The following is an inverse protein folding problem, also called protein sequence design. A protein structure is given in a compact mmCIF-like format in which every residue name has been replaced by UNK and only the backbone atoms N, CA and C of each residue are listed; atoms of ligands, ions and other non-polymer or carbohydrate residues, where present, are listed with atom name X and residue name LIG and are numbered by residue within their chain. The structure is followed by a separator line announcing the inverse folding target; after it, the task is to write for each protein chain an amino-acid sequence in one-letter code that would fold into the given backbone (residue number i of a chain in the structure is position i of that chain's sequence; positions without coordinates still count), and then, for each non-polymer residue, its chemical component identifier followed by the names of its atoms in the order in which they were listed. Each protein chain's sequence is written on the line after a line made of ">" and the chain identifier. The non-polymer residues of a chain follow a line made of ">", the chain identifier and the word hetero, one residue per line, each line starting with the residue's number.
data_IF_459737542594
#
_entry.id   IF_459737542594
#
_cell.length_a   1.000
_cell.length_b   1.000
_cell.length_c   1.000
_cell.angle_alpha   90.00
_cell.angle_beta   90.00
_cell.angle_gamma   90.00
#
_symmetry.space_group_name_H-M   'P 1'
#
loop_
_entity.id
_entity.type
_entity.pdbx_description
1 polymer ?
#
# COMPACT_ATOMS: atom_id res chain seq x y z
N UNK A 1 23.69 23.81 -6.14
CA UNK A 1 23.51 22.53 -5.35
C UNK A 1 22.55 21.36 -5.36
N UNK A 2 22.41 20.40 -5.72
CA UNK A 2 21.07 19.54 -5.23
C UNK A 2 21.30 18.75 -4.11
N UNK A 3 20.14 18.64 -3.81
CA UNK A 3 19.52 18.19 -3.02
C UNK A 3 19.30 16.72 -2.38
N UNK A 4 19.80 15.90 -2.08
CA UNK A 4 19.65 14.50 -2.02
C UNK A 4 18.60 14.10 -1.05
N UNK A 5 17.65 12.93 -1.60
CA UNK A 5 16.45 12.92 -1.00
C UNK A 5 15.93 11.50 -0.58
N UNK A 6 16.28 10.56 0.02
CA UNK A 6 15.85 9.16 0.58
C UNK A 6 14.75 8.78 1.02
N UNK A 7 14.07 8.03 0.32
CA UNK A 7 12.64 7.38 0.65
C UNK A 7 12.68 6.03 1.18
N UNK A 8 12.94 5.67 2.08
CA UNK A 8 12.99 4.38 2.98
C UNK A 8 11.34 3.50 2.73
N UNK A 9 11.21 2.31 2.59
CA UNK A 9 10.31 2.17 1.63
C UNK A 9 9.33 2.49 0.61
N UNK A 10 9.65 1.36 -0.96
CA UNK A 10 9.20 1.26 -1.82
C UNK A 10 7.51 0.95 -2.22
N UNK A 11 6.94 0.98 -0.81
CA UNK A 11 5.74 0.89 -1.01
C UNK A 11 5.38 1.51 -1.65
N UNK A 12 3.54 1.91 -2.19
CA UNK A 12 2.33 3.37 -2.13
C UNK A 12 2.81 4.29 -2.00
N UNK A 13 3.34 4.93 -0.99
CA UNK A 13 3.40 6.16 -0.19
C UNK A 13 4.33 6.79 -0.80
N UNK A 14 5.67 5.83 -0.69
CA UNK A 14 6.88 5.89 -1.09
C UNK A 14 7.54 6.27 -2.67
N UNK A 15 6.51 5.46 -3.44
CA UNK A 15 6.47 5.45 -4.70
C UNK A 15 5.75 7.32 -5.24
N UNK A 16 4.39 7.45 -4.22
CA UNK A 16 4.25 8.83 -4.75
C UNK A 16 4.86 9.67 -4.14
N UNK A 17 5.76 9.65 -3.63
CA UNK A 17 6.57 10.81 -2.33
C UNK A 17 7.75 10.76 -3.53
N UNK A 18 8.18 10.04 -4.12
CA UNK A 18 9.22 9.78 -5.15
C UNK A 18 8.92 10.42 -6.47
N UNK A 19 8.14 10.21 -6.96
CA UNK A 19 7.56 10.89 -8.13
C UNK A 19 7.62 12.49 -7.89
N UNK A 20 6.35 12.87 -7.17
CA UNK A 20 6.09 14.49 -6.86
C UNK A 20 7.36 14.95 -6.28
N UNK A 21 8.07 14.36 -5.53
CA UNK A 21 9.58 15.40 -5.33
C UNK A 21 10.11 15.42 -6.90
N UNK A 22 10.15 14.42 -7.88
CA UNK A 22 11.29 14.18 -8.93
C UNK A 22 10.65 15.45 -9.47
N UNK A 23 9.40 15.80 -9.65
CA UNK A 23 9.19 16.78 -10.85
C UNK A 23 9.94 18.51 -9.97
N UNK A 24 10.49 18.17 -9.05
CA UNK A 24 11.18 19.73 -8.48
C UNK A 24 12.33 19.60 -9.05
N UNK A 25 12.87 20.99 -9.55
CA UNK A 25 14.37 21.09 -9.59
C UNK A 25 15.34 21.24 -8.28
N UNK A 26 16.70 20.66 -8.79
CA UNK A 26 17.47 20.69 -7.74
C UNK A 26 17.19 19.78 -7.01
N UNK A 27 16.29 18.76 -6.51
CA UNK A 27 16.33 17.61 -6.07
C UNK A 27 17.02 16.36 -6.69
N UNK A 28 17.56 15.05 -6.15
CA UNK A 28 17.97 13.80 -6.24
C UNK A 28 17.22 13.13 -5.07
N UNK A 29 16.63 12.28 -6.15
CA UNK A 29 15.49 11.93 -4.86
C UNK A 29 15.81 10.17 -5.21
N UNK A 30 15.85 9.27 -4.54
CA UNK A 30 16.21 7.45 -4.52
C UNK A 30 15.41 7.28 -3.37
N UNK A 31 14.80 5.50 -3.64
CA UNK A 31 14.08 4.83 -3.17
C UNK A 31 14.83 3.81 -2.77
N UNK A 32 14.90 3.25 -1.45
CA UNK A 32 15.58 2.41 -0.77
C UNK A 32 14.42 1.02 -0.60
N UNK A 33 14.67 0.26 -1.07
CA UNK A 33 13.78 -1.02 -0.56
C UNK A 33 14.01 -2.61 -0.79
N UNK A 34 13.41 -3.09 0.52
CA UNK A 34 14.06 -3.92 1.46
C UNK A 34 13.65 -5.53 0.30
N UNK A 35 12.87 -5.21 -0.27
CA UNK A 35 12.24 -6.70 -1.00
C UNK A 35 12.78 -6.45 -2.71
N UNK A 36 12.49 -7.41 -3.28
CA UNK A 36 13.23 -7.29 -4.66
C UNK A 36 12.43 -6.15 -5.88
N UNK A 37 11.81 -5.79 -5.53
CA UNK A 37 11.01 -4.29 -6.77
C UNK A 37 10.07 -3.73 -5.78
N UNK A 38 10.03 -2.30 -6.21
CA UNK A 38 9.20 -1.45 -5.15
C UNK A 38 7.29 -1.92 -5.90
N UNK A 39 6.85 -1.80 -5.25
CA UNK A 39 5.14 -2.03 -5.06
C UNK A 39 5.29 -4.10 -5.37
N UNK A 40 6.05 -4.37 -4.81
CA UNK A 40 5.83 -6.26 -5.37
C UNK A 40 5.07 -6.81 -4.01
N UNK A 41 4.61 -5.90 -3.08
CA UNK A 41 3.75 -6.56 -2.05
C UNK A 41 2.44 -6.64 -2.53
N UNK A 42 2.24 -5.64 -3.57
CA UNK A 42 0.38 -5.68 -3.97
C UNK A 42 0.57 -5.43 -5.87
N UNK A 43 1.23 -5.70 -6.43
CA UNK A 43 1.33 -6.40 -7.66
C UNK A 43 1.88 -7.41 -7.76
N UNK A 44 1.95 -8.21 -9.01
CA UNK A 44 2.76 -9.20 -9.29
C UNK A 44 3.76 -8.51 -10.47
N UNK A 45 4.93 -9.53 -10.20
CA UNK A 45 6.21 -8.96 -10.69
C UNK A 45 6.52 -8.03 -11.66
N UNK A 46 5.64 -8.60 -12.90
CA UNK A 46 5.91 -7.81 -13.81
C UNK A 46 5.54 -6.33 -14.15
N UNK A 47 4.44 -6.28 -13.35
CA UNK A 47 3.98 -4.48 -13.12
C UNK A 47 4.79 -4.00 -12.25
N UNK A 48 5.10 -4.45 -11.02
CA UNK A 48 6.06 -3.52 -10.19
C UNK A 48 7.26 -3.53 -11.29
N UNK A 49 7.97 -4.41 -12.35
CA UNK A 49 8.72 -4.11 -12.76
C UNK A 49 8.64 -2.85 -13.90
N UNK A 50 7.50 -2.85 -14.13
CA UNK A 50 6.75 -1.82 -15.49
C UNK A 50 6.93 -0.61 -14.76
N UNK A 51 6.22 -0.30 -13.41
CA UNK A 51 6.43 0.73 -12.36
C UNK A 51 7.70 0.93 -11.74
N UNK A 52 8.32 0.22 -11.58
CA UNK A 52 9.84 0.70 -11.56
C UNK A 52 10.67 1.56 -13.08
N UNK A 53 10.60 0.59 -14.31
CA UNK A 53 10.87 1.60 -15.39
C UNK A 53 10.35 3.06 -15.60
N UNK A 54 9.28 3.23 -14.99
CA UNK A 54 8.81 4.50 -14.81
C UNK A 54 9.25 5.62 -14.34
N UNK A 55 9.66 4.87 -12.67
CA UNK A 55 9.98 5.52 -11.65
C UNK A 55 11.53 6.08 -12.07
N UNK A 56 12.43 5.33 -13.06
CA UNK A 56 13.68 5.01 -13.23
C UNK A 56 13.65 6.41 -14.85
N UNK A 57 12.74 6.68 -15.66
CA UNK A 57 12.49 7.27 -16.62
C UNK A 57 12.60 9.15 -16.01
N UNK A 58 12.03 9.37 -15.04
CA UNK A 58 12.12 10.31 -14.10
C UNK A 58 13.31 10.39 -13.41
N UNK A 59 14.78 10.01 -13.68
CA UNK A 59 15.63 10.03 -13.28
C UNK A 59 15.82 9.52 -11.00
N UNK A 60 14.71 8.94 -10.58
CA UNK A 60 14.46 8.57 -9.63
C UNK A 60 15.55 7.28 -9.47
N UNK A 61 16.47 7.31 -8.66
CA UNK A 61 17.30 6.03 -8.00
C UNK A 61 16.98 4.87 -7.55
N UNK A 62 16.79 3.67 -8.23
CA UNK A 62 16.18 2.42 -7.14
C UNK A 62 17.49 1.89 -6.41
N UNK A 63 17.00 1.69 -5.07
CA UNK A 63 17.74 0.43 -4.49
C UNK A 63 16.83 -0.30 -3.93
N UNK A 64 16.80 -1.39 -4.62
CA UNK A 64 16.38 -2.72 -4.88
C UNK A 64 16.79 -3.64 -3.48
N UNK A 65 16.24 -4.44 -3.20
CA UNK A 65 16.98 -5.76 -2.35
C UNK A 65 18.19 -4.96 -1.02
N UNK A 66 17.89 -4.29 -0.85
CA UNK A 66 18.70 -3.09 0.26
C UNK A 66 18.22 -2.78 1.66
N UNK A 67 18.74 -3.11 2.74
CA UNK A 67 18.23 -2.66 3.68
C UNK A 67 19.13 -1.61 4.29
N UNK A 68 18.59 -0.54 4.88
CA UNK A 68 18.97 -0.12 6.05
C UNK A 68 19.27 -0.01 7.31
N UNK A 69 21.05 0.35 7.70
CA UNK A 69 21.50 0.14 9.28
C UNK A 69 21.40 1.27 10.20
N UNK A 70 21.52 2.14 9.53
CA UNK A 70 21.39 3.53 9.91
C UNK A 70 21.48 4.47 9.46
N UNK A 71 20.42 5.76 10.05
CA UNK A 71 20.45 6.92 9.89
C UNK A 71 21.15 7.99 10.12
N UNK A 72 22.42 8.61 9.81
CA UNK A 72 23.49 9.44 10.33
C UNK A 72 23.82 10.81 10.00
N UNK A 73 24.07 11.65 10.94
CA UNK A 73 24.54 12.94 10.64
C UNK A 73 24.77 12.94 12.23
N UNK A 74 25.13 14.40 12.24
CA UNK A 74 25.62 15.04 13.88
C UNK A 74 23.76 16.03 14.06
N UNK A 75 23.83 17.06 13.86
CA UNK A 75 22.60 18.07 13.98
C UNK A 75 21.56 17.49 13.43
N UNK A 76 21.70 17.19 11.68
CA UNK A 76 20.61 16.86 10.77
C UNK A 76 21.14 15.79 10.12
N UNK A 77 20.47 14.86 9.39
CA UNK A 77 21.33 13.97 8.49
C UNK A 77 21.70 14.37 7.56
N UNK A 78 23.14 13.48 7.34
CA UNK A 78 23.63 13.50 6.56
C UNK A 78 24.04 12.41 5.29
N UNK A 79 23.34 11.25 5.85
CA UNK A 79 23.72 9.88 5.22
C UNK A 79 22.97 8.60 5.80
N UNK A 80 22.44 8.17 5.10
CA UNK A 80 21.80 6.49 5.06
C UNK A 80 22.86 5.56 4.85
N UNK A 81 23.16 5.06 6.15
CA UNK A 81 23.78 3.22 5.68
C UNK A 81 23.08 2.45 5.60
N UNK A 82 23.67 1.55 4.52
CA UNK A 82 23.10 0.06 4.07
C UNK A 82 23.28 -0.68 5.18
N UNK A 83 23.42 -1.86 4.82
CA UNK A 83 23.56 -3.27 5.92
C UNK A 83 24.83 -3.06 5.18
N UNK A 84 25.14 -2.93 3.99
CA UNK A 84 26.44 -3.65 3.23
C UNK A 84 27.55 -2.37 3.46
N UNK A 85 27.08 -1.58 4.51
CA UNK A 85 28.28 -0.40 4.64
C UNK A 85 28.68 0.35 3.94
N UNK A 86 27.85 0.37 2.44
CA UNK A 86 27.85 1.46 1.95
C UNK A 86 26.58 2.84 2.28
N UNK A 87 27.55 4.08 2.28
CA UNK A 87 26.99 5.45 2.72
C UNK A 87 26.32 6.58 1.87
N UNK A 88 24.77 6.22 1.87
CA UNK A 88 24.12 7.21 0.44
C UNK A 88 23.75 8.80 1.19
N UNK A 89 24.23 9.47 0.30
CA UNK A 89 24.36 11.06 0.67
C UNK A 89 22.76 10.96 1.03
N UNK A 90 22.29 12.16 2.13
CA UNK A 90 21.04 12.43 2.69
C UNK A 90 20.99 13.83 2.69
N UNK A 91 20.31 14.72 2.52
CA UNK A 91 19.75 15.77 3.22
C UNK A 91 18.41 15.87 3.69
N UNK A 92 17.52 14.77 3.43
CA UNK A 92 16.10 14.65 3.94
C UNK A 92 15.84 13.03 3.76
N UNK A 93 15.53 12.49 4.68
CA UNK A 93 14.78 10.94 5.19
C UNK A 93 13.66 11.12 5.04
N UNK A 94 12.93 10.33 4.16
CA UNK A 94 11.25 10.23 4.44
C UNK A 94 11.12 8.48 4.70
N UNK A 95 10.66 8.33 5.94
CA UNK A 95 10.46 6.73 6.40
C UNK A 95 8.67 6.53 5.55
N UNK A 96 8.70 5.67 4.86
CA UNK A 96 7.13 5.09 3.98
C UNK A 96 7.19 3.53 4.13
N UNK A 97 7.74 2.70 5.46
CA UNK A 97 7.93 1.63 5.57
C UNK A 97 6.54 1.07 5.87
N UNK A 98 5.47 1.05 5.89
CA UNK A 98 4.68 0.96 6.34
C UNK A 98 3.34 1.07 7.61
N UNK A 99 2.33 1.01 7.60
CA UNK A 99 1.42 1.65 9.02
C UNK A 99 1.27 -0.14 9.85
N UNK A 100 0.99 0.48 11.27
CA UNK A 100 0.31 -0.27 12.11
C UNK A 100 -0.79 0.35 12.81
N UNK A 101 -1.77 -0.66 12.79
CA UNK A 101 -3.16 -0.32 13.70
C UNK A 101 -2.84 0.36 15.15
N UNK A 102 -3.67 1.19 15.38
CA UNK A 102 -3.60 1.70 16.94
C UNK A 102 -4.75 1.05 17.50
N UNK A 103 -4.13 0.83 18.39
CA UNK A 103 -4.56 -0.32 18.93
C UNK A 103 -4.25 -0.36 20.52
N UNK A 104 -3.84 0.39 21.18
CA UNK A 104 -3.56 0.48 22.45
C UNK A 104 -4.30 0.96 23.46
N UNK A 105 -5.07 1.78 23.11
CA UNK A 105 -6.57 2.00 24.08
C UNK A 105 -7.81 0.24 24.06
N UNK A 106 -7.59 -0.19 22.75
CA UNK A 106 -8.48 -1.12 22.60
C UNK A 106 -8.22 -2.13 23.78
N UNK A 107 -6.59 -2.93 23.72
CA UNK A 107 -6.40 -3.13 24.58
C UNK A 107 -6.41 -3.18 25.82
N UNK A 108 -6.23 -1.91 26.42
CA UNK A 108 -6.01 -1.52 27.86
C UNK A 108 -7.16 -1.51 28.50
N UNK A 109 -8.42 -1.62 27.65
CA UNK A 109 -10.12 -1.58 27.80
C UNK A 109 -10.48 -2.96 27.75
N UNK A 110 -9.36 -3.83 27.50
CA UNK A 110 -9.74 -5.28 27.30
C UNK A 110 -10.62 -5.87 26.07
N UNK A 111 -10.51 -5.13 25.50
CA UNK A 111 -11.44 -5.26 23.50
C UNK A 111 -10.19 -6.59 23.41
N UNK A 112 -11.18 -7.61 23.05
CA UNK A 112 -10.27 -8.95 21.89
C UNK A 112 -9.60 -7.46 20.70
N UNK A 113 -8.11 -8.39 20.32
CA UNK A 113 -7.30 -7.93 19.07
C UNK A 113 -7.10 -9.32 18.82
N UNK A 114 -7.11 -9.10 17.01
CA UNK A 114 -6.48 -10.22 16.62
C UNK A 114 -5.19 -10.64 16.64
N UNK A 115 -4.82 -11.74 16.51
CA UNK A 115 -3.03 -12.33 16.52
C UNK A 115 -2.31 -11.87 15.66
N UNK A 116 -2.73 -11.58 13.99
CA UNK A 116 -1.97 -10.36 13.14
C UNK A 116 -2.13 -9.23 13.46
N UNK A 117 -2.71 -8.77 14.56
CA UNK A 117 -2.98 -6.96 14.78
C UNK A 117 -4.38 -6.33 14.69
N UNK A 118 -4.28 -5.36 15.00
CA UNK A 118 -6.04 -4.55 14.65
C UNK A 118 -7.34 -5.49 15.57
N UNK A 119 -8.16 -4.23 16.18
CA UNK A 119 -9.12 -4.45 16.62
C UNK A 119 -10.10 -6.20 16.28
N UNK A 120 -10.67 -6.85 16.51
CA UNK A 120 -11.25 -7.91 16.14
C UNK A 120 -12.96 -7.50 16.47
N UNK A 121 -13.28 -7.25 15.18
CA UNK A 121 -14.87 -7.08 15.11
C UNK A 121 -15.56 -7.98 14.64
N UNK A 122 -16.95 -8.27 14.67
CA UNK A 122 -17.69 -9.47 13.61
C UNK A 122 -17.60 -8.36 12.44
N UNK A 123 -18.83 -9.06 11.69
CA UNK A 123 -19.27 -8.53 10.38
C UNK A 123 -20.29 -7.08 10.43
N UNK A 124 -20.67 -6.92 11.73
CA UNK A 124 -21.63 -5.61 11.99
C UNK A 124 -20.65 -4.47 12.69
N UNK A 125 -19.37 -4.83 12.39
CA UNK A 125 -18.14 -3.51 13.28
C UNK A 125 -18.50 -3.77 14.48
N UNK A 126 -18.79 -4.46 15.09
CA UNK A 126 -19.58 -4.68 16.88
C UNK A 126 -17.58 -5.09 17.73
N UNK A 127 -17.14 -4.63 18.72
CA UNK A 127 -15.84 -5.11 19.20
C UNK A 127 -15.95 -6.14 19.65
N UNK A 128 -15.66 -6.97 20.82
CA UNK A 128 -15.77 -7.80 22.05
C UNK A 128 -16.63 -7.07 23.13
N UNK A 129 -16.56 -5.92 23.60
CA UNK A 129 -17.39 -5.13 24.14
C UNK A 129 -18.67 -4.63 23.81
N UNK A 130 -20.10 -4.84 24.58
CA UNK A 130 -20.97 -4.53 24.04
C UNK A 130 -21.30 -2.81 23.57
N UNK A 131 -21.80 -2.36 23.04
CA UNK A 131 -22.55 -0.55 22.75
C UNK A 131 -20.50 0.15 22.32
N UNK A 132 -19.13 -0.80 22.06
CA UNK A 132 -18.46 0.06 20.78
C UNK A 132 -18.16 -0.83 19.85
N UNK A 133 -17.96 -0.07 18.72
CA UNK A 133 -17.49 -0.28 17.39
C UNK A 133 -15.92 -0.27 17.15
N UNK A 134 -15.72 -0.86 16.18
CA UNK A 134 -14.23 -0.06 15.33
C UNK A 134 -14.02 -0.12 14.49
N UNK A 135 -13.71 0.71 13.63
CA UNK A 135 -13.62 0.80 11.91
C UNK A 135 -12.46 1.63 11.69
N UNK A 136 -12.20 1.04 10.02
CA UNK A 136 -10.61 1.29 9.55
C UNK A 136 -9.78 0.82 10.33
N UNK A 137 -8.25 2.26 9.74
CA UNK A 137 -7.53 1.22 10.18
C UNK A 137 -7.20 0.41 11.44
N UNK A 138 -7.77 1.28 12.38
CA UNK A 138 -7.47 0.17 13.44
C UNK A 138 -8.21 -1.28 13.59
N UNK A 139 -9.05 -1.26 12.88
CA UNK A 139 -10.31 -2.10 12.73
C UNK A 139 -9.51 -3.50 12.00
N UNK A 140 -9.40 -4.94 12.55
CA UNK A 140 -9.71 -6.03 11.77
C UNK A 140 -10.82 -5.63 10.25
N UNK A 141 -10.63 -6.46 8.98
CA UNK A 141 -11.30 -6.50 8.13
C UNK A 141 -11.49 -7.74 7.87
N UNK A 142 -12.65 -8.41 6.48
CA UNK A 142 -12.39 -10.06 6.28
C UNK A 142 -12.31 -9.61 4.52
N UNK A 143 -10.83 -10.79 4.37
CA UNK A 143 -11.09 -10.28 2.39
C UNK A 143 -12.08 -11.17 1.86
N UNK A 144 -12.70 -10.20 0.87
CA UNK A 144 -13.63 -11.03 0.43
C UNK A 144 -13.51 -12.43 -0.38
N UNK A 145 -12.20 -12.53 -0.83
CA UNK A 145 -12.49 -13.81 -1.23
C UNK A 145 -11.68 -14.97 -0.56
N UNK A 146 -10.74 -15.05 0.16
CA UNK A 146 -10.70 -16.18 1.35
C UNK A 146 -11.00 -15.81 2.64
N UNK A 147 -12.32 -15.10 2.50
CA UNK A 147 -13.07 -15.00 4.19
C UNK A 147 -11.92 -14.78 5.04
N UNK A 148 -10.80 -14.55 5.27
CA UNK A 148 -9.96 -14.68 6.22
C UNK A 148 -9.87 -13.05 6.32
N UNK A 149 -9.09 -12.66 8.03
CA UNK A 149 -8.85 -11.10 8.62
C UNK A 149 -7.91 -10.91 7.86
N UNK A 150 -7.93 -9.56 7.68
CA UNK A 150 -6.66 -9.28 6.53
C UNK A 150 -6.36 -7.49 7.30
N UNK A 151 -5.52 -6.59 7.36
CA UNK A 151 -5.42 -5.73 7.38
C UNK A 151 -5.73 -5.36 6.31
N UNK A 152 -6.54 -4.24 5.79
CA UNK A 152 -6.92 -3.06 4.79
C UNK A 152 -7.14 -1.75 4.94
N UNK A 153 -5.82 -1.10 5.24
CA UNK A 153 -5.88 0.32 5.37
C UNK A 153 -5.89 1.61 4.36
N UNK A 154 -7.26 1.61 4.59
CA UNK A 154 -8.04 2.39 2.28
C UNK A 154 -8.84 3.42 3.61
N UNK A 155 -8.91 4.75 3.10
CA UNK A 155 -9.90 5.65 3.25
C UNK A 155 -11.70 5.30 2.92
N UNK A 156 -11.23 4.44 1.83
CA UNK A 156 -12.49 3.62 0.85
C UNK A 156 -13.22 2.51 2.12
N UNK A 157 -12.25 1.86 2.50
CA UNK A 157 -12.63 1.05 3.23
C UNK A 157 -13.10 1.33 4.68
N UNK A 158 -12.39 2.37 4.99
CA UNK A 158 -13.14 3.02 6.60
C UNK A 158 -14.42 3.83 6.14
N UNK A 159 -14.32 4.37 5.04
CA UNK A 159 -15.70 5.17 4.77
C UNK A 159 -16.65 4.67 5.02
N UNK A 160 -16.62 3.11 4.29
CA UNK A 160 -17.44 2.21 3.89
C UNK A 160 -18.20 1.11 5.36
N UNK A 161 -17.38 0.81 6.29
CA UNK A 161 -17.29 0.36 7.53
C UNK A 161 -17.68 1.41 8.32
N UNK A 162 -17.07 2.58 8.02
CA UNK A 162 -18.38 3.77 8.93
C UNK A 162 -19.67 4.20 9.20
N UNK A 163 -20.28 4.07 7.10
CA UNK A 163 -21.24 3.62 6.87
C UNK A 163 -21.77 2.69 8.12
N UNK A 164 -21.71 1.27 7.77
CA UNK A 164 -21.81 0.09 8.24
C UNK A 164 -22.13 0.25 9.95
N UNK A 165 -21.43 0.58 10.69
CA UNK A 165 -21.47 0.74 12.17
C UNK A 165 -22.59 1.71 12.50
N UNK A 166 -22.53 2.87 11.66
CA UNK A 166 -23.34 3.97 12.12
C UNK A 166 -24.78 3.32 11.61
N UNK A 167 -25.22 2.96 10.98
CA UNK A 167 -26.51 1.94 10.57
C UNK A 167 -27.12 1.20 11.71
N UNK A 168 -25.84 -0.06 11.82
CA UNK A 168 -25.70 -0.58 13.02
C UNK A 168 -26.41 -0.39 14.33
N UNK A 169 -25.45 0.85 14.98
CA UNK A 169 -25.41 1.49 16.12
C UNK A 169 -26.63 2.32 16.43
N UNK A 170 -27.48 3.27 15.37
CA UNK A 170 -28.90 3.86 15.24
C UNK A 170 -29.89 2.85 15.05
N UNK A 171 -29.73 1.26 14.80
CA UNK A 171 -30.96 0.46 13.59
C UNK A 171 -31.71 1.53 12.76
N UNK A 172 -31.21 2.05 12.32
CA UNK A 172 -31.48 2.88 10.84
C UNK A 172 -32.02 1.97 9.72
N UNK A 173 -32.25 0.71 10.28
CA UNK A 173 -32.86 -0.45 9.00
C UNK A 173 -32.34 -1.38 9.50
N UNK A 174 -32.87 -2.58 8.56
CA UNK A 174 -32.01 -3.55 9.07
C UNK A 174 -30.53 -4.25 9.18
N UNK A 175 -30.02 -4.96 10.17
CA UNK A 175 -28.96 -4.65 10.53
C UNK A 175 -28.16 -5.42 9.22
N UNK A 176 -27.03 -4.01 9.08
CA UNK A 176 -26.37 -4.26 7.63
C UNK A 176 -25.09 -5.32 7.87
N UNK A 177 -24.45 -5.76 6.83
CA UNK A 177 -23.33 -6.78 7.14
C UNK A 177 -22.21 -6.31 6.20
N UNK A 178 -21.26 -6.13 7.14
CA UNK A 178 -20.15 -6.19 6.18
C UNK A 178 -19.42 -7.13 5.40
N UNK A 179 -19.53 -7.98 4.10
CA UNK A 179 -19.32 -8.49 3.29
C UNK A 179 -18.02 -9.20 3.14
N UNK A 180 -17.13 -8.63 3.62
CA UNK A 180 -15.74 -8.51 3.11
C UNK A 180 -15.12 -7.54 2.35
N UNK A 181 -14.06 -7.28 1.98
CA UNK A 181 -12.97 -6.08 1.01
C UNK A 181 -12.09 -7.09 0.29
N UNK A 182 -12.75 -6.57 -1.22
CA UNK A 182 -12.01 -7.13 -2.22
C UNK A 182 -10.79 -6.34 -2.17
N UNK A 183 -10.31 -5.38 -1.85
CA UNK A 183 -9.00 -4.41 -1.91
C UNK A 183 -8.67 -4.61 -2.92
N UNK A 184 -9.17 -2.91 -3.19
CA UNK A 184 -8.98 -2.23 -4.32
C UNK A 184 -7.73 -0.82 -4.07
N UNK A 185 -6.62 -1.16 -4.79
CA UNK A 185 -5.55 -0.57 -4.76
C UNK A 185 -5.31 0.59 -6.14
N UNK A 186 -5.01 1.62 -6.39
CA UNK A 186 -4.21 2.26 -7.96
C UNK A 186 -3.22 3.35 -7.32
N UNK A 187 -2.42 3.64 -7.82
CA UNK A 187 -1.18 4.70 -8.03
C UNK A 187 -1.23 5.13 -10.08
N UNK A 188 -0.79 6.57 -10.04
CA UNK A 188 -0.19 6.78 -11.22
C UNK A 188 1.11 7.11 -10.87
N UNK A 189 2.16 6.95 -11.95
CA UNK A 189 3.50 6.90 -12.43
C UNK A 189 3.57 7.25 -13.80
N UNK A 190 4.02 8.12 -13.45
CA UNK A 190 4.62 8.59 -15.23
C UNK A 190 3.84 8.83 -16.30
N UNK A 191 2.62 9.15 -16.56
CA UNK A 191 1.41 8.72 -17.87
C UNK A 191 0.67 7.80 -17.80
N UNK A 192 0.81 6.55 -17.02
CA UNK A 192 0.59 5.15 -16.63
C UNK A 192 0.03 4.90 -15.63
N UNK A 193 -1.59 4.62 -15.36
CA UNK A 193 -1.71 4.23 -14.09
C UNK A 193 -1.61 2.29 -13.54
N UNK A 194 -1.66 2.22 -12.66
CA UNK A 194 -1.42 0.72 -12.29
C UNK A 194 -2.36 0.73 -11.25
N UNK A 195 -3.42 -0.47 -11.21
CA UNK A 195 -4.32 -0.68 -10.52
C UNK A 195 -4.69 -2.58 -9.95
N UNK A 196 -4.62 -2.87 -8.80
CA UNK A 196 -5.06 -4.31 -8.33
C UNK A 196 -6.78 -3.94 -7.88
N UNK A 197 -7.51 -5.75 -8.21
CA UNK A 197 -8.33 -5.72 -7.86
C UNK A 197 -8.44 -7.22 -7.07
N UNK A 198 -8.02 -7.29 -5.47
CA UNK A 198 -8.03 -8.74 -5.31
C UNK A 198 -7.04 -9.44 -4.67
N UNK A 199 -6.74 -10.55 -5.37
CA UNK A 199 -5.39 -11.50 -5.39
C UNK A 199 -4.34 -10.94 -6.42
N UNK A 200 -3.44 -11.00 -5.75
CA UNK A 200 -2.54 -11.68 -6.81
C UNK A 200 -1.76 -12.75 -6.95
N UNK A 201 -0.90 -12.98 -7.95
CA UNK A 201 -0.93 -14.68 -8.32
C UNK A 201 -0.17 -15.19 -6.83
N UNK A 202 0.89 -14.24 -6.38
CA UNK A 202 1.52 -14.60 -5.24
C UNK A 202 0.93 -14.76 -4.35
N UNK A 203 0.26 -13.98 -4.17
CA UNK A 203 -1.26 -13.96 -2.57
C UNK A 203 -1.80 -15.26 -2.62
N UNK A 204 -2.32 -15.92 -3.98
CA UNK A 204 -2.95 -16.89 -4.51
C UNK A 204 -2.28 -17.99 -3.85
N UNK A 205 -1.17 -17.94 -4.56
CA UNK A 205 0.04 -19.23 -4.27
C UNK A 205 0.33 -19.22 -2.25
N UNK A 206 0.16 -18.42 -1.83
CA UNK A 206 0.61 -18.18 -0.43
C UNK A 206 -0.56 -18.48 0.52
N UNK A 207 -2.19 -18.62 -0.23
CA UNK A 207 -3.33 -18.97 0.31
C UNK A 207 -3.65 -20.08 -0.45
N UNK A 208 -2.79 -21.17 -0.84
CA UNK A 208 -3.06 -22.66 -1.64
C UNK A 208 -4.31 -22.10 -2.46
N UNK A 209 -4.86 -21.50 -3.06
CA UNK A 209 -6.17 -21.20 -3.84
C UNK A 209 -5.55 -21.88 -5.51
N UNK A 210 -6.45 -22.77 -5.96
CA UNK A 210 -6.20 -23.19 -7.31
C UNK A 210 -6.44 -21.79 -8.53
N UNK A 211 -5.83 -21.44 -9.45
CA UNK A 211 -5.89 -20.69 -9.82
C UNK A 211 -5.50 -20.58 -11.51
N UNK A 212 -6.22 -20.23 -12.08
CA UNK A 212 -5.63 -19.57 -14.13
C UNK A 212 -5.59 -18.48 -13.90
N UNK A 213 -4.55 -17.83 -14.76
CA UNK A 213 -4.08 -16.55 -15.38
C UNK A 213 -4.91 -16.38 -16.91
N UNK A 214 -5.34 -14.99 -17.13
CA UNK A 214 -5.60 -14.88 -18.43
C UNK A 214 -4.65 -13.39 -18.41
N UNK A 215 -4.21 -13.54 -19.51
CA UNK A 215 -3.55 -12.28 -19.96
C UNK A 215 -4.27 -11.31 -21.26
N UNK A 216 -4.51 -10.10 -21.19
CA UNK A 216 -5.17 -9.08 -22.26
C UNK A 216 -4.36 -7.88 -22.33
N UNK A 217 -4.27 -7.64 -24.04
CA UNK A 217 -3.99 -6.09 -24.09
C UNK A 217 -5.27 -5.30 -24.56
N UNK A 218 -4.68 -4.29 -24.37
CA UNK A 218 -5.80 -3.26 -24.70
C UNK A 218 -5.49 -2.11 -24.84
N UNK A 219 -6.20 -0.93 -26.18
CA UNK A 219 -6.03 0.35 -25.93
C UNK A 219 -6.60 0.91 -24.79
N UNK A 220 -5.74 1.94 -24.23
CA UNK A 220 -6.41 2.92 -23.32
C UNK A 220 -7.28 3.86 -23.72
N UNK A 221 -7.83 4.19 -25.11
CA UNK A 221 -8.81 5.09 -26.05
C UNK A 221 -9.44 4.35 -26.34
N UNK A 222 -11.19 4.82 -26.91
CA UNK A 222 -11.66 4.39 -27.71
C UNK A 222 -12.47 5.17 -28.47
N UNK A 223 -12.55 5.15 -29.50
CA UNK A 223 -12.07 4.42 -30.57
C UNK A 223 -10.68 4.21 -30.32
N UNK A 224 -9.73 2.90 -31.14
CA UNK A 224 -8.50 2.59 -31.15
C UNK A 224 -7.79 3.54 -32.36
N UNK A 225 -8.67 4.27 -32.90
CA UNK A 225 -7.91 5.20 -33.95
C UNK A 225 -8.08 6.67 -33.39
N UNK A 226 -7.78 6.97 -32.27
CA UNK A 226 -7.36 8.36 -31.74
C UNK A 226 -5.84 8.59 -31.79
N UNK A 227 -5.58 9.17 -31.76
CA UNK A 227 -3.83 9.84 -31.84
C UNK A 227 -3.82 9.53 -30.45
N UNK A 228 -2.21 9.32 -30.21
CA UNK A 228 -1.59 9.47 -28.61
C UNK A 228 -2.27 8.32 -27.91
N UNK A 229 -2.49 6.87 -28.21
CA UNK A 229 -3.29 5.47 -27.70
C UNK A 229 -1.86 4.88 -27.19
N UNK A 230 -2.35 4.52 -26.33
CA UNK A 230 -1.07 3.53 -25.16
C UNK A 230 -2.14 2.57 -24.98
N UNK A 231 -0.97 0.86 -24.91
CA UNK A 231 -1.33 -0.09 -24.53
C UNK A 231 -1.54 -0.65 -23.19
N UNK A 232 -2.84 -0.70 -22.66
CA UNK A 232 -2.84 -1.74 -21.09
C UNK A 232 -2.63 -2.73 -21.15
N UNK A 233 -2.02 -2.87 -20.41
CA UNK A 233 -1.79 -5.18 -19.89
C UNK A 233 -3.10 -5.18 -18.80
N UNK A 234 -3.29 -5.83 -18.85
CA UNK A 234 -3.83 -7.01 -17.75
C UNK A 234 -3.35 -8.45 -17.87
N UNK A 235 -3.89 -8.74 -16.32
CA UNK A 235 -3.10 -10.11 -16.13
C UNK A 235 -4.39 -10.58 -15.01
#
# INVERSE_FOLDING_TARGET
>A
MKTDILIIGGGFIGVEFAEELSNIKGLNVGIIEKLDHCLITNFDEEFAIAAEEKLKNRGIRLFTNKTIKEIGGKEKVEYVELDSGEKLPADLVILSIGARPNMELAQKAGIKIEDKGGILVDEYLRTSIKDIFSVGDCAQTKDFITGKNIPVMLASVAATEARIAANNLYQIELIRENKGTVGVFSTFIDGLAFGIAGLTEKRAKEEKIDYLVGEAEALNRHPGTFPEREKLKLN
#
